data_IF_381477730091
#
_entry.id   IF_381477730091
#
_cell.length_a   1.000
_cell.length_b   1.000
_cell.length_c   1.000
_cell.angle_alpha   90.00
_cell.angle_beta   90.00
_cell.angle_gamma   90.00
#
_symmetry.space_group_name_H-M   'P 1'
#
loop_
_entity.id
_entity.type
_entity.pdbx_description
1 polymer ?
#
# COMPACT_ATOMS: atom_id res chain seq x y z
N UNK A 1 -48.30 -1.86 -36.54
CA UNK A 1 -47.48 -2.40 -35.07
C UNK A 1 -48.39 -2.52 -33.70
N UNK A 2 -48.59 -3.78 -33.26
CA UNK A 2 -48.81 -3.93 -32.03
C UNK A 2 -48.01 -4.39 -31.47
N UNK A 3 -47.51 -3.31 -29.79
CA UNK A 3 -48.52 -4.25 -28.59
C UNK A 3 -48.48 -2.86 -27.30
N UNK A 4 -49.81 -2.35 -26.92
CA UNK A 4 -50.15 -2.53 -25.17
C UNK A 4 -49.31 -2.60 -24.63
N UNK A 5 -48.95 -1.73 -23.38
CA UNK A 5 -49.17 -1.85 -21.60
C UNK A 5 -48.79 -0.43 -21.08
N UNK A 6 -49.62 0.16 -20.13
CA UNK A 6 -50.34 -0.73 -18.74
C UNK A 6 -48.88 -0.09 -17.86
N UNK A 7 -49.24 0.11 -16.45
CA UNK A 7 -50.80 1.00 -15.47
C UNK A 7 -49.40 1.86 -14.69
N UNK A 8 -50.67 3.06 -14.21
CA UNK A 8 -50.09 3.61 -12.83
C UNK A 8 -49.83 3.10 -11.77
N UNK A 9 -48.91 4.26 -11.18
CA UNK A 9 -49.33 3.77 -9.77
C UNK A 9 -48.67 5.75 -9.43
N UNK A 10 -49.49 6.52 -8.92
CA UNK A 10 -49.68 7.93 -8.49
C UNK A 10 -49.77 7.50 -6.75
N UNK A 11 -48.67 7.91 -6.15
CA UNK A 11 -48.30 7.71 -4.97
C UNK A 11 -49.28 8.75 -4.45
N UNK A 12 -50.09 8.05 -3.45
CA UNK A 12 -50.21 8.12 -1.64
C UNK A 12 -51.33 9.51 -1.42
N UNK A 13 -52.47 9.73 -1.19
CA UNK A 13 -52.85 10.44 0.03
C UNK A 13 -51.69 10.89 0.90
N UNK A 14 -52.04 12.04 1.87
CA UNK A 14 -51.55 12.99 2.59
C UNK A 14 -52.16 12.17 4.26
N UNK A 15 -51.56 12.76 5.21
CA UNK A 15 -50.57 13.43 6.41
C UNK A 15 -49.83 13.40 7.23
N UNK A 16 -48.52 13.53 7.70
CA UNK A 16 -48.28 13.17 9.31
C UNK A 16 -47.28 13.74 9.86
N UNK A 17 -46.47 14.23 10.02
CA UNK A 17 -45.20 14.72 11.19
C UNK A 17 -44.50 13.38 11.25
N UNK A 18 -43.12 14.16 11.15
CA UNK A 18 -41.92 13.49 12.47
C UNK A 18 -40.87 14.17 11.59
N UNK A 19 -40.88 15.11 12.58
CA UNK A 19 -39.35 15.86 12.27
C UNK A 19 -38.50 15.31 13.41
N UNK A 20 -37.79 14.21 12.68
CA UNK A 20 -36.59 13.45 13.16
C UNK A 20 -35.26 13.57 13.19
N UNK A 21 -34.49 14.56 13.40
CA UNK A 21 -33.28 14.71 13.17
C UNK A 21 -32.17 13.56 13.68
N UNK A 22 -31.63 12.78 12.44
CA UNK A 22 -31.44 11.10 12.77
C UNK A 22 -30.18 11.89 12.23
N UNK A 23 -28.94 12.43 13.45
CA UNK A 23 -27.87 12.58 13.24
C UNK A 23 -26.99 11.94 12.42
N UNK A 24 -26.30 11.88 11.22
CA UNK A 24 -25.28 10.90 10.51
C UNK A 24 -24.38 11.20 11.37
N UNK A 25 -23.68 9.41 12.41
CA UNK A 25 -23.02 9.33 12.12
C UNK A 25 -22.36 8.32 11.23
N UNK A 26 -22.26 9.11 10.26
CA UNK A 26 -20.81 8.13 9.32
C UNK A 26 -20.03 7.07 10.04
N UNK A 27 -20.59 5.85 10.39
CA UNK A 27 -19.19 5.50 11.16
C UNK A 27 -18.21 5.12 9.92
N UNK A 28 -17.46 6.26 10.17
CA UNK A 28 -15.75 6.07 9.33
C UNK A 28 -15.59 4.76 9.43
N UNK A 29 -15.62 3.56 8.91
CA UNK A 29 -14.41 2.29 9.29
C UNK A 29 -13.55 2.98 8.96
N UNK A 30 -12.63 2.60 9.76
CA UNK A 30 -10.96 2.66 9.72
C UNK A 30 -10.49 2.45 8.18
N UNK A 31 -11.21 1.53 7.08
CA UNK A 31 -10.75 1.42 5.68
C UNK A 31 -9.96 2.15 5.38
N UNK A 32 -9.23 3.61 5.18
CA UNK A 32 -9.22 4.47 5.11
C UNK A 32 -7.52 4.59 5.05
N UNK A 33 -7.36 4.14 5.93
CA UNK A 33 -5.66 4.39 6.77
C UNK A 33 -4.60 3.47 5.51
N UNK A 34 -5.60 2.57 4.91
CA UNK A 34 -4.33 1.42 4.21
C UNK A 34 -4.21 1.28 3.25
N UNK A 35 -4.85 2.59 2.46
CA UNK A 35 -5.19 2.85 0.72
C UNK A 35 -3.85 3.59 0.43
N UNK A 36 -3.53 3.95 1.05
CA UNK A 36 -1.94 5.01 1.20
C UNK A 36 -0.62 4.04 1.06
N UNK A 37 -0.83 3.91 2.29
CA UNK A 37 -0.02 2.50 2.51
C UNK A 37 0.46 1.26 0.99
N UNK A 38 -0.75 0.76 0.95
CA UNK A 38 -0.87 -0.44 0.20
C UNK A 38 0.03 0.07 -1.43
N UNK A 39 -0.50 1.49 -1.90
CA UNK A 39 -0.27 1.94 -3.16
C UNK A 39 1.36 2.16 -2.98
N UNK A 40 1.68 3.05 -1.65
CA UNK A 40 2.99 3.42 -1.56
C UNK A 40 4.17 1.95 -1.69
N UNK A 41 3.65 0.62 -1.28
CA UNK A 41 4.35 -0.38 -1.16
C UNK A 41 4.35 -0.59 -2.62
N UNK A 42 3.45 -0.79 -3.41
CA UNK A 42 3.07 -1.15 -4.84
C UNK A 42 4.11 -0.34 -5.64
N UNK A 43 4.31 0.47 -5.61
CA UNK A 43 5.21 1.90 -6.35
C UNK A 43 7.05 1.39 -5.79
N UNK A 44 7.08 1.15 -4.85
CA UNK A 44 8.40 1.01 -4.26
C UNK A 44 8.89 -0.63 -4.89
N UNK A 45 7.91 -1.52 -4.83
CA UNK A 45 8.02 -3.10 -5.55
C UNK A 45 8.34 -2.49 -6.66
N UNK A 46 7.79 -2.00 -7.56
CA UNK A 46 8.07 -1.88 -9.15
C UNK A 46 9.24 -1.29 -9.39
N UNK A 47 9.35 -0.17 -8.57
CA UNK A 47 10.80 0.66 -8.67
C UNK A 47 12.18 -0.02 -8.34
N UNK A 48 11.92 -0.62 -7.17
CA UNK A 48 13.30 -2.12 -6.88
C UNK A 48 13.06 -3.37 -8.49
N UNK A 49 11.92 -3.44 -8.66
CA UNK A 49 12.16 -4.76 -9.26
C UNK A 49 12.55 -4.09 -10.88
N UNK A 50 12.54 -2.97 -11.65
CA UNK A 50 12.37 -2.19 -12.73
C UNK A 50 14.04 -1.25 -12.99
N UNK A 51 14.33 -0.78 -11.85
CA UNK A 51 14.97 0.00 -11.21
C UNK A 51 16.60 -0.39 -10.70
N UNK A 52 15.92 -0.75 -9.44
CA UNK A 52 16.82 -1.61 -8.57
C UNK A 52 18.33 -2.17 -9.05
N UNK A 53 17.56 -3.43 -10.38
CA UNK A 53 18.57 -3.86 -10.42
C UNK A 53 19.66 -3.56 -11.55
N UNK A 54 19.84 -2.56 -11.56
CA UNK A 54 20.76 -1.03 -12.42
C UNK A 54 21.72 -0.89 -11.79
N UNK A 55 21.43 -0.89 -10.41
CA UNK A 55 22.40 -0.44 -8.95
C UNK A 55 23.11 -1.38 -9.02
N UNK A 56 24.43 -1.23 -8.86
CA UNK A 56 26.01 -2.46 -7.88
C UNK A 56 25.11 -2.84 -6.66
N UNK A 57 25.23 -3.70 -6.43
CA UNK A 57 25.19 -4.45 -4.59
C UNK A 57 26.38 -4.02 -4.16
N UNK A 58 26.43 -3.78 -2.97
CA UNK A 58 25.28 -4.28 -1.89
C UNK A 58 24.13 -3.40 -1.89
N UNK A 59 24.57 -1.83 -2.71
CA UNK A 59 23.68 -0.75 -2.43
C UNK A 59 22.28 -0.66 -3.52
N UNK A 60 22.20 -1.96 -4.81
CA UNK A 60 21.20 -1.90 -5.20
C UNK A 60 21.02 -3.96 -5.39
N UNK A 61 20.11 -3.86 -6.10
CA UNK A 61 19.64 -5.29 -6.33
C UNK A 61 20.37 -5.86 -7.68
N UNK A 62 21.44 -5.27 -8.14
CA UNK A 62 22.09 -6.12 -9.75
C UNK A 62 22.51 -7.53 -9.40
N UNK A 63 22.85 -8.03 -8.24
CA UNK A 63 23.25 -9.41 -8.46
C UNK A 63 21.18 -10.24 -8.43
N UNK A 64 20.23 -9.82 -8.33
CA UNK A 64 19.20 -10.43 -8.40
C UNK A 64 18.50 -10.48 -10.08
N UNK A 65 19.19 -9.16 -10.85
CA UNK A 65 18.86 -9.48 -12.19
C UNK A 65 18.33 -10.67 -12.95
N UNK A 66 17.52 -10.85 -13.14
CA UNK A 66 16.80 -12.10 -14.20
C UNK A 66 16.40 -13.45 -13.05
N UNK A 67 16.48 -12.68 -12.16
CA UNK A 67 15.92 -13.59 -10.63
C UNK A 67 15.32 -14.03 -10.80
N UNK A 68 14.15 -15.17 -10.42
CA UNK A 68 12.84 -15.65 -10.26
C UNK A 68 11.80 -14.80 -9.37
N UNK A 69 12.49 -14.90 -8.20
CA UNK A 69 12.58 -14.44 -6.96
C UNK A 69 12.37 -12.93 -6.73
N UNK A 70 12.93 -12.01 -7.55
CA UNK A 70 12.99 -10.78 -7.76
C UNK A 70 11.72 -10.32 -7.66
N UNK A 71 11.00 -10.33 -7.64
CA UNK A 71 9.55 -9.94 -7.59
C UNK A 71 8.68 -9.62 -6.08
N UNK A 72 8.93 -11.14 -5.57
CA UNK A 72 8.47 -11.39 -4.20
C UNK A 72 9.37 -10.48 -3.03
N UNK A 73 10.64 -10.46 -3.80
CA UNK A 73 11.69 -9.34 -2.78
C UNK A 73 10.90 -8.34 -2.64
N UNK A 74 11.12 -7.99 -4.00
CA UNK A 74 10.77 -6.24 -4.25
C UNK A 74 9.63 -6.25 -3.32
N UNK A 75 8.85 -6.86 -3.71
CA UNK A 75 6.97 -6.83 -2.92
C UNK A 75 7.69 -6.42 -1.36
N UNK A 76 8.11 -7.73 -0.57
CA UNK A 76 8.26 -7.34 0.58
C UNK A 76 9.29 -6.34 0.86
N UNK A 77 10.68 -5.89 0.31
CA UNK A 77 11.50 -4.69 0.79
C UNK A 77 10.24 -3.54 0.32
N UNK A 78 9.32 -3.66 -0.39
CA UNK A 78 8.09 -1.94 -0.77
C UNK A 78 7.37 -1.65 0.24
N UNK A 79 6.75 -2.98 0.98
CA UNK A 79 5.86 -2.90 1.90
C UNK A 79 6.31 -2.60 2.85
N UNK A 80 7.78 -2.98 3.39
CA UNK A 80 8.62 -2.65 4.57
C UNK A 80 9.15 -0.65 4.71
N UNK A 81 9.36 -0.60 3.25
CA UNK A 81 10.03 0.62 3.23
C UNK A 81 9.21 1.57 3.31
N UNK A 82 7.24 1.02 2.71
CA UNK A 82 6.69 2.22 2.72
C UNK A 82 5.80 2.21 4.41
N UNK A 83 6.03 1.24 5.14
CA UNK A 83 5.39 1.46 6.59
C UNK A 83 6.50 2.61 7.26
N UNK A 84 7.95 2.03 6.86
CA UNK A 84 9.29 3.37 7.42
C UNK A 84 9.12 4.60 7.23
N UNK A 85 8.80 5.18 5.95
CA UNK A 85 8.43 6.13 5.23
C UNK A 85 7.38 6.48 6.32
N UNK A 86 6.09 6.01 5.86
CA UNK A 86 4.80 6.58 6.99
C UNK A 86 5.56 6.69 8.36
N UNK A 87 6.20 5.85 9.06
CA UNK A 87 6.25 6.23 10.44
C UNK A 87 7.16 7.05 10.40
N UNK A 88 7.95 7.89 9.55
CA UNK A 88 9.14 9.00 9.73
C UNK A 88 8.52 10.04 9.55
N UNK A 89 7.13 10.13 9.01
CA UNK A 89 6.16 11.32 8.55
C UNK A 89 5.88 12.09 9.99
N UNK A 90 5.18 10.69 11.09
CA UNK A 90 5.00 10.83 12.59
C UNK A 90 5.79 11.41 13.01
N UNK A 91 7.54 10.86 13.07
CA UNK A 91 8.45 11.10 14.08
C UNK A 91 9.09 12.83 13.85
N UNK A 92 8.97 13.56 15.06
CA UNK A 92 9.85 14.58 15.30
C UNK A 92 11.25 14.57 15.16
N UNK A 93 11.88 13.71 15.17
CA UNK A 93 13.48 13.82 14.75
C UNK A 93 13.53 12.89 13.82
N UNK A 94 14.40 13.80 12.77
CA UNK A 94 14.83 12.79 11.37
C UNK A 94 16.56 11.67 12.15
N UNK A 95 16.01 10.38 11.78
CA UNK A 95 16.67 9.77 11.53
C UNK A 95 18.24 9.80 11.17
N UNK A 96 19.18 9.24 11.75
CA UNK A 96 20.86 9.78 11.33
C UNK A 96 20.73 8.66 9.95
N UNK A 97 22.16 9.35 9.49
CA UNK A 97 22.01 8.80 8.07
C UNK A 97 22.86 7.01 8.22
N UNK A 98 23.63 6.72 9.26
CA UNK A 98 24.23 5.69 9.84
C UNK A 98 22.62 4.79 10.02
N UNK A 99 21.72 5.12 10.87
CA UNK A 99 20.49 3.99 11.50
C UNK A 99 19.99 4.20 10.23
N UNK A 100 19.70 4.66 8.90
CA UNK A 100 18.79 4.61 8.01
C UNK A 100 19.52 3.50 6.91
N UNK A 101 21.10 3.28 7.32
CA UNK A 101 21.42 2.53 5.93
C UNK A 101 21.69 1.45 7.38
N UNK A 102 21.56 1.53 8.24
CA UNK A 102 21.27 0.00 8.96
C UNK A 102 19.88 -0.57 9.14
N UNK A 103 19.11 0.31 9.38
CA UNK A 103 17.46 -0.31 8.89
C UNK A 103 17.35 -0.93 7.50
N UNK A 104 17.62 -0.19 6.47
CA UNK A 104 17.48 -0.85 5.18
C UNK A 104 18.02 -1.59 4.64
N UNK A 105 19.70 -2.25 5.32
CA UNK A 105 20.65 -3.67 5.22
C UNK A 105 19.56 -4.42 6.30
N UNK A 106 19.07 -4.25 7.36
CA UNK A 106 18.00 -5.34 7.52
C UNK A 106 16.98 -5.71 7.41
N UNK A 107 16.18 -4.73 6.33
CA UNK A 107 15.16 -4.64 5.52
C UNK A 107 15.05 -5.91 4.58
N UNK A 108 16.76 -5.28 3.83
CA UNK A 108 16.82 -5.99 2.68
C UNK A 108 17.30 -7.28 3.08
N UNK A 109 17.64 -7.54 3.96
CA UNK A 109 18.21 -8.92 4.54
C UNK A 109 17.62 -9.78 5.17
N UNK A 110 16.40 -9.08 5.48
CA UNK A 110 15.11 -9.83 5.96
C UNK A 110 14.72 -10.28 5.05
N UNK A 111 14.31 -9.67 4.16
CA UNK A 111 13.36 -10.32 2.66
C UNK A 111 14.34 -11.11 1.72
N UNK A 112 15.19 -10.61 1.61
CA UNK A 112 16.19 -11.64 1.05
C UNK A 112 16.23 -13.29 1.30
N UNK A 113 16.62 -12.90 3.18
CA UNK A 113 15.99 -14.47 3.87
C UNK A 113 15.03 -15.15 3.44
N UNK A 114 13.81 -14.19 3.75
CA UNK A 114 12.16 -14.90 3.53
C UNK A 114 12.07 -15.43 2.14
N UNK A 115 12.93 -15.25 1.35
CA UNK A 115 12.82 -15.99 -0.13
C UNK A 115 13.73 -16.58 -0.34
N UNK A 116 15.11 -16.99 0.37
CA UNK A 116 15.77 -18.04 0.09
C UNK A 116 16.38 -17.59 -1.07
N UNK A 117 17.26 -15.95 -0.68
CA UNK A 117 18.30 -15.35 -1.63
C UNK A 117 19.42 -15.12 -0.57
N UNK A 118 20.85 -14.52 -1.12
CA UNK A 118 21.77 -14.83 -0.57
C UNK A 118 21.83 -13.12 -0.20
N UNK A 119 22.28 -13.20 1.62
CA UNK A 119 22.68 -11.68 1.77
C UNK A 119 23.56 -11.18 1.34
N UNK A 120 23.35 -9.96 1.76
CA UNK A 120 24.53 -8.55 1.51
C UNK A 120 25.31 -8.97 2.21
N UNK A 121 26.12 -8.57 2.25
CA UNK A 121 27.27 -8.10 2.92
C UNK A 121 27.62 -6.79 2.51
N UNK A 122 27.21 -5.91 3.67
CA UNK A 122 27.71 -4.27 3.30
C UNK A 122 29.26 -4.08 3.78
#
# INVERSE_FOLDING_TARGET
MNVIRHISLAFRGAPAFALSLALGVAAMSPAHADAPLAQAADQYAQMCATQGTSIPAPHGESDLKDNPKLGEYCKCFGEKFAKRALASMNDKAAPSLEQTVSEEQAMRNGCRKQVGLPLLKF
#
